data_IF_431174153126
#
_entry.id   IF_431174153126
#
_cell.length_a   1.000
_cell.length_b   1.000
_cell.length_c   1.000
_cell.angle_alpha   90.00
_cell.angle_beta   90.00
_cell.angle_gamma   90.00
#
_symmetry.space_group_name_H-M   'P 1'
#
loop_
_entity.id
_entity.type
_entity.pdbx_description
1 polymer ?
#
# COMPACT_ATOMS: atom_id res chain seq x y z
N UNK A 1 37.79 1.19 -0.37
CA UNK A 1 36.30 0.52 0.13
C UNK A 1 35.68 1.26 0.36
N UNK A 2 34.81 2.00 -0.47
CA UNK A 2 34.05 2.21 -0.71
C UNK A 2 32.78 1.18 -0.12
N UNK A 3 32.19 1.28 1.07
CA UNK A 3 31.14 0.73 1.80
C UNK A 3 29.90 0.71 0.88
N UNK A 4 29.35 0.34 0.20
CA UNK A 4 28.08 0.02 -0.55
C UNK A 4 27.43 0.50 0.94
N UNK A 5 26.16 1.48 0.97
CA UNK A 5 25.32 1.67 2.14
C UNK A 5 24.39 0.46 1.57
N UNK A 6 24.63 -0.37 2.18
CA UNK A 6 23.71 -1.71 2.34
C UNK A 6 22.11 -1.03 2.47
N UNK A 7 21.11 -2.08 1.66
CA UNK A 7 19.57 -2.08 2.31
C UNK A 7 19.26 -1.41 3.68
N UNK A 8 18.86 -0.09 3.66
CA UNK A 8 18.83 0.12 5.15
C UNK A 8 17.45 -0.97 5.61
N UNK A 9 17.78 -1.47 6.34
CA UNK A 9 17.20 -2.21 6.94
C UNK A 9 15.29 -1.97 7.37
N UNK A 10 14.72 -1.43 6.29
CA UNK A 10 13.30 -1.05 6.68
C UNK A 10 12.38 -2.25 6.44
N UNK A 11 12.19 -2.35 8.22
CA UNK A 11 10.85 -3.14 8.25
C UNK A 11 9.36 -2.11 8.43
N UNK A 12 8.80 -3.09 7.83
CA UNK A 12 7.71 -2.29 7.88
C UNK A 12 6.81 -3.27 8.05
N UNK A 13 6.43 -3.23 9.51
CA UNK A 13 5.01 -3.72 10.19
C UNK A 13 3.80 -3.35 9.59
N UNK A 14 2.68 -4.21 9.56
CA UNK A 14 1.34 -4.01 9.30
C UNK A 14 0.59 -4.63 10.56
N UNK A 15 -0.15 -3.73 11.29
CA UNK A 15 -0.79 -3.53 12.82
C UNK A 15 -1.69 -4.21 12.45
N UNK A 16 -3.10 -3.39 11.96
CA UNK A 16 -4.29 -3.52 11.85
C UNK A 16 -4.96 -2.89 10.50
N UNK A 17 -5.92 -3.62 10.23
CA UNK A 17 -7.11 -2.49 9.30
C UNK A 17 -8.07 -2.59 10.31
N UNK A 18 -8.87 -1.34 9.93
CA UNK A 18 -10.65 -1.06 10.44
C UNK A 18 -11.18 -0.74 9.20
N UNK A 19 -12.13 -1.90 9.25
CA UNK A 19 -13.35 -1.33 8.49
C UNK A 19 -13.95 -0.12 8.63
N UNK A 20 -14.03 0.81 7.86
CA UNK A 20 -14.91 2.26 8.63
C UNK A 20 -16.04 2.04 7.30
N UNK A 21 -17.46 1.75 8.43
CA UNK A 21 -18.30 1.59 7.68
C UNK A 21 -19.11 2.65 7.16
N UNK A 22 -18.74 2.93 5.91
CA UNK A 22 -18.97 3.89 4.91
C UNK A 22 -17.80 4.77 4.60
N UNK A 23 -17.16 4.60 5.26
CA UNK A 23 -15.44 5.26 5.01
C UNK A 23 -14.19 4.70 4.00
N UNK A 24 -13.52 5.10 3.74
CA UNK A 24 -12.08 4.91 3.22
C UNK A 24 -11.44 3.45 4.23
N UNK A 25 -11.09 2.82 3.33
CA UNK A 25 -10.45 1.31 4.03
C UNK A 25 -9.50 1.96 4.59
N UNK A 26 -9.19 1.36 5.64
CA UNK A 26 -7.58 2.03 6.55
C UNK A 26 -6.44 1.05 7.32
N UNK A 27 -5.80 0.75 7.24
CA UNK A 27 -4.61 0.02 8.18
C UNK A 27 -3.33 1.11 8.47
N UNK A 28 -2.77 0.55 9.68
CA UNK A 28 -1.79 1.01 10.46
C UNK A 28 -0.50 0.49 10.21
N UNK A 29 0.47 0.91 9.83
CA UNK A 29 1.53 0.62 10.10
C UNK A 29 2.96 1.38 10.91
N UNK A 30 3.62 0.26 11.02
CA UNK A 30 4.80 0.45 12.36
C UNK A 30 5.88 0.70 11.22
N UNK A 31 6.78 1.83 11.07
CA UNK A 31 7.71 1.19 9.90
C UNK A 31 9.08 1.92 11.18
N UNK A 32 9.89 1.05 10.94
CA UNK A 32 11.43 0.79 11.85
C UNK A 32 12.46 1.06 10.57
N UNK A 33 13.36 1.86 10.78
CA UNK A 33 14.81 2.00 10.09
C UNK A 33 16.22 2.65 11.52
N UNK A 34 17.19 1.45 11.22
CA UNK A 34 18.21 2.18 12.11
C UNK A 34 18.71 3.58 12.32
N UNK A 35 18.43 3.76 13.40
CA UNK A 35 19.08 5.44 13.43
C UNK A 35 18.17 6.44 13.69
N UNK A 36 16.75 5.97 13.42
CA UNK A 36 15.67 6.83 13.10
C UNK A 36 14.61 5.89 14.49
N UNK A 37 13.51 7.07 15.11
CA UNK A 37 12.57 6.88 15.98
C UNK A 37 11.47 6.17 14.78
N UNK A 38 10.57 4.91 15.30
CA UNK A 38 9.59 4.64 15.08
C UNK A 38 8.72 5.58 14.50
N UNK A 39 8.16 5.56 13.16
CA UNK A 39 7.10 6.36 12.24
C UNK A 39 5.28 5.41 12.64
N UNK A 40 4.45 5.88 13.18
CA UNK A 40 3.51 5.36 13.07
C UNK A 40 2.46 6.04 11.63
N UNK A 41 2.28 5.31 10.77
CA UNK A 41 1.41 5.55 9.92
C UNK A 41 0.25 4.82 9.41
N UNK A 42 -0.62 5.75 9.00
CA UNK A 42 -2.12 5.07 8.71
C UNK A 42 -2.25 5.48 7.04
N UNK A 43 -2.64 4.06 6.38
CA UNK A 43 -2.67 3.98 5.11
C UNK A 43 -4.48 4.08 4.80
N UNK A 44 -5.67 5.04 4.17
CA UNK A 44 -5.97 5.09 3.89
C UNK A 44 -6.52 4.51 2.35
N UNK A 45 -7.20 3.36 1.56
CA UNK A 45 -7.58 3.28 0.26
C UNK A 45 -8.58 4.21 0.21
N UNK A 46 -9.17 4.93 -0.60
CA UNK A 46 -10.20 5.90 -0.77
C UNK A 46 -10.93 4.64 -2.21
N UNK A 47 -12.23 5.48 -1.55
CA UNK A 47 -13.28 4.44 -2.94
C UNK A 47 -13.11 4.46 -4.00
N UNK A 48 -12.85 5.52 -4.50
CA UNK A 48 -12.27 5.41 -6.11
C UNK A 48 -11.06 4.96 -6.39
N UNK A 49 -9.93 4.51 -5.38
CA UNK A 49 -8.90 3.56 -5.71
C UNK A 49 -9.45 2.15 -5.40
N UNK A 50 -10.14 1.96 -4.94
CA UNK A 50 -11.11 0.61 -4.45
C UNK A 50 -11.87 0.01 -5.80
N UNK A 51 -12.24 0.94 -6.38
CA UNK A 51 -13.37 0.40 -7.36
C UNK A 51 -12.56 0.43 -8.54
N UNK A 52 -11.36 1.32 -8.64
CA UNK A 52 -10.29 0.85 -9.58
C UNK A 52 -9.74 -0.42 -9.60
N UNK A 53 -9.62 -0.69 -8.26
CA UNK A 53 -9.11 -1.95 -8.60
C UNK A 53 -10.43 -3.45 -8.84
N UNK A 54 -12.06 -2.85 -8.22
CA UNK A 54 -13.11 -3.64 -8.67
C UNK A 54 -13.28 -3.84 -9.96
N UNK A 55 -12.61 -2.98 -10.81
CA UNK A 55 -12.99 -3.34 -12.50
C UNK A 55 -12.21 -4.13 -12.99
N UNK A 56 -11.10 -4.60 -12.62
CA UNK A 56 -9.90 -5.17 -12.74
C UNK A 56 -10.42 -6.90 -12.49
N UNK A 57 -10.52 -6.79 -11.18
CA UNK A 57 -10.98 -8.06 -10.35
C UNK A 57 -12.21 -8.61 -9.84
N UNK A 58 -13.36 -7.90 -10.24
CA UNK A 58 -14.65 -7.78 -9.61
C UNK A 58 -14.22 -7.32 -8.04
N UNK A 59 -15.61 -7.64 -7.29
CA UNK A 59 -15.90 -7.22 -6.25
C UNK A 59 -14.95 -7.15 -5.24
N UNK A 60 -14.46 -6.73 -4.25
CA UNK A 60 -13.33 -6.91 -3.77
C UNK A 60 -13.91 -7.12 -2.29
N UNK A 61 -13.87 -8.36 -1.39
CA UNK A 61 -14.08 -8.80 0.00
C UNK A 61 -12.65 -7.51 1.03
N UNK A 62 -13.31 -7.81 2.39
CA UNK A 62 -12.53 -6.89 3.46
C UNK A 62 -11.08 -7.57 3.94
N UNK A 63 -11.03 -8.94 3.31
CA UNK A 63 -9.64 -9.58 3.32
C UNK A 63 -9.30 -9.05 2.03
N UNK A 64 -9.46 -9.16 0.88
CA UNK A 64 -9.34 -8.42 -0.52
C UNK A 64 -8.11 -7.08 0.04
N UNK A 65 -9.70 -6.07 0.36
CA UNK A 65 -8.63 -5.00 0.68
C UNK A 65 -7.69 -4.71 1.52
N UNK A 66 -7.39 -5.68 2.29
CA UNK A 66 -6.39 -5.64 3.02
C UNK A 66 -5.82 -5.82 2.75
N UNK A 67 -5.22 -7.04 1.90
CA UNK A 67 -4.12 -7.04 1.33
C UNK A 67 -3.87 -6.16 0.17
N UNK A 68 -4.41 -5.98 -0.55
CA UNK A 68 -4.03 -4.64 -1.30
C UNK A 68 -3.09 -3.61 -0.36
N UNK A 69 -3.98 -3.26 0.77
CA UNK A 69 -3.72 -1.95 1.29
C UNK A 69 -2.56 -2.04 1.62
N UNK A 70 -1.89 -3.63 2.54
CA UNK A 70 -0.62 -3.72 3.04
C UNK A 70 0.46 -4.01 2.04
N UNK A 71 -0.20 -4.21 -0.02
CA UNK A 71 0.75 -4.56 -0.72
C UNK A 71 1.45 -3.08 -0.54
N UNK A 72 -0.02 -2.00 -0.84
CA UNK A 72 0.92 -0.73 -1.59
C UNK A 72 1.42 -0.04 -0.43
N UNK A 73 1.07 -0.18 0.86
CA UNK A 73 1.68 0.88 2.07
C UNK A 73 3.19 0.28 2.52
N UNK A 74 3.86 -1.69 2.06
CA UNK A 74 5.13 -1.92 1.99
C UNK A 74 5.47 -1.14 0.64
N UNK A 75 4.98 -1.49 -0.47
CA UNK A 75 5.95 -0.71 -1.56
C UNK A 75 5.71 0.83 -1.69
N UNK A 76 5.15 1.63 -1.36
CA UNK A 76 4.82 3.31 -1.10
C UNK A 76 6.21 3.85 -0.14
N UNK A 77 5.83 3.22 1.05
CA UNK A 77 6.56 3.61 2.40
C UNK A 77 8.19 2.96 1.84
N UNK A 78 8.13 2.05 1.44
CA UNK A 78 9.78 1.69 0.90
C UNK A 78 10.19 2.56 -0.10
N UNK A 79 9.49 3.01 -0.77
CA UNK A 79 10.27 4.06 -2.42
C UNK A 79 9.96 5.40 -1.41
N UNK A 80 9.34 5.97 -0.95
CA UNK A 80 9.23 6.85 -0.09
C UNK A 80 10.43 7.51 0.37
N UNK A 81 10.84 6.26 1.55
CA UNK A 81 12.17 6.55 2.29
C UNK A 81 13.55 6.07 1.68
N UNK A 82 13.46 5.37 0.29
CA UNK A 82 14.77 5.24 -0.49
C UNK A 82 14.81 6.23 -1.36
N UNK A 83 14.10 7.05 -1.43
CA UNK A 83 13.59 8.16 -2.25
C UNK A 83 14.14 9.76 -1.02
N UNK A 84 14.61 8.71 0.21
CA UNK A 84 14.94 10.15 1.18
C UNK A 84 13.63 10.97 1.68
N UNK A 85 12.16 10.67 1.26
CA UNK A 85 11.19 11.27 1.87
C UNK A 85 11.13 10.07 2.75
N UNK A 86 9.89 11.60 3.99
CA UNK A 86 9.63 10.43 5.44
C UNK A 86 8.54 10.68 5.20
N UNK A 87 7.92 9.33 5.20
CA UNK A 87 6.28 8.89 5.27
C UNK A 87 5.42 10.08 5.96
N UNK A 88 4.31 10.32 5.32
CA UNK A 88 3.30 11.18 6.41
C UNK A 88 2.81 10.33 7.10
N UNK A 89 2.49 10.94 8.47
CA UNK A 89 1.44 9.83 9.62
C UNK A 89 0.34 9.85 9.47
N UNK A 90 -0.42 10.26 7.97
CA UNK A 90 -1.59 10.05 7.42
C UNK A 90 -1.53 10.24 5.91
N UNK A 91 -1.96 8.86 5.19
CA UNK A 91 -2.06 8.94 3.37
C UNK A 91 -2.89 8.49 3.31
N UNK A 92 -3.87 9.08 2.18
CA UNK A 92 -4.54 8.78 1.19
C UNK A 92 -4.19 8.27 -0.18
N UNK A 93 -4.69 7.15 -0.55
CA UNK A 93 -4.33 6.75 -1.92
C UNK A 93 -5.58 6.66 -2.56
N UNK A 94 -5.70 7.71 -3.65
CA UNK A 94 -6.72 7.92 -4.99
C UNK A 94 -6.48 7.42 -5.96
N UNK A 95 -7.05 6.86 -7.06
CA UNK A 95 -7.08 5.96 -8.27
C UNK A 95 -6.23 6.59 -9.02
N UNK A 96 -5.99 8.34 -8.78
CA UNK A 96 -5.34 9.30 -9.93
C UNK A 96 -3.86 9.02 -9.62
N UNK A 97 -3.47 8.30 -8.52
CA UNK A 97 -2.10 8.36 -7.59
C UNK A 97 -1.36 7.13 -8.65
N UNK A 98 -2.58 6.07 -9.02
CA UNK A 98 -1.82 4.91 -9.43
C UNK A 98 -1.98 4.63 -11.24
N UNK A 99 -0.68 4.41 -11.27
CA UNK A 99 -0.75 4.16 -12.66
C UNK A 99 -1.40 2.49 -13.15
N UNK A 100 -1.51 2.34 -14.21
CA UNK A 100 -2.54 0.97 -14.64
C UNK A 100 -1.31 -0.38 -14.62
N UNK A 101 0.25 0.40 -14.63
CA UNK A 101 1.18 -0.93 -13.91
C UNK A 101 1.37 -1.18 -12.45
N UNK A 102 1.01 0.15 -11.63
CA UNK A 102 0.85 0.06 -10.10
C UNK A 102 -0.03 -0.50 -9.58
N UNK A 103 -1.44 -0.64 -10.28
CA UNK A 103 -2.28 -1.54 -9.88
C UNK A 103 -2.46 -3.00 -10.71
N UNK A 104 -1.84 -3.37 -11.66
CA UNK A 104 -1.58 -4.64 -12.03
C UNK A 104 -0.73 -5.24 -11.22
N UNK A 105 0.30 -4.86 -10.69
CA UNK A 105 1.14 -5.42 -10.26
C UNK A 105 0.96 -5.55 -8.21
N UNK A 106 0.04 -4.60 -8.04
CA UNK A 106 -0.38 -4.60 -7.13
C UNK A 106 -1.74 -6.13 -6.59
N UNK A 107 -2.60 -5.82 -7.67
CA UNK A 107 -3.79 -6.77 -8.61
C UNK A 107 -2.78 -8.41 -7.80
N UNK A 108 -1.44 -8.44 -8.49
CA UNK A 108 -1.44 -9.63 -8.66
C UNK A 108 -0.66 -10.07 -7.72
N UNK A 109 -0.10 -8.91 -6.99
CA UNK A 109 0.98 -9.49 -5.48
C UNK A 109 0.02 -9.49 -4.42
N UNK A 110 -1.21 -9.20 -4.70
CA UNK A 110 -2.36 -9.53 -3.45
C UNK A 110 -3.06 -10.62 -3.79
N UNK A 111 -2.89 -11.88 -5.07
CA UNK A 111 -3.27 -12.55 -5.31
C UNK A 111 -4.65 -12.85 -5.74
N UNK A 112 -4.68 -11.94 -6.88
CA UNK A 112 -6.58 -11.42 -6.99
C UNK A 112 -6.30 -11.94 -8.29
N UNK A 113 -7.55 -12.74 -8.55
CA UNK A 113 -8.07 -13.46 -10.10
C UNK A 113 -8.39 -11.66 -10.65
N UNK A 114 -8.15 -11.26 -11.33
CA UNK A 114 -8.17 -10.48 -12.50
C UNK A 114 -9.43 -11.50 -14.10
N UNK A 115 -10.16 -10.23 -13.67
CA UNK A 115 -11.34 -10.72 -14.65
C UNK A 115 -11.04 -10.34 -16.56
N UNK A 116 -11.19 -11.23 -16.93
CA UNK A 116 -10.50 -11.49 -18.36
C UNK A 116 -10.83 -10.04 -19.16
N UNK A 117 -9.80 -9.68 -19.87
CA UNK A 117 -10.46 -8.34 -20.55
C UNK A 117 -11.25 -8.73 -21.78
N UNK A 118 -11.98 -7.67 -21.39
CA UNK A 118 -13.77 -8.01 -22.32
C UNK A 118 -12.88 -7.60 -23.87
N UNK A 119 -12.94 -8.57 -24.46
CA UNK A 119 -12.66 -8.26 -26.01
C UNK A 119 -13.16 -7.61 -26.95
#
# INVERSE_FOLDING_TARGET
MTTNASDTEIDIEYETAVPTAGGPDAADFAIRRQGHPTLECALYLALDAKQAFEVFCGPLSDSDVQSVIRILGDRLYRHQISSGIEPPAIQTIRARDLSAEQLDGAIDAAGLTKLPADE
#
